data_IF_679298104776
#
_entry.id   IF_679298104776
#
_cell.length_a   1.000
_cell.length_b   1.000
_cell.length_c   1.000
_cell.angle_alpha   90.00
_cell.angle_beta   90.00
_cell.angle_gamma   90.00
#
_symmetry.space_group_name_H-M   'P 1'
#
loop_
_entity.id
_entity.type
_entity.pdbx_description
1 polymer ?
#
# COMPACT_ATOMS: atom_id res chain seq x y z
N UNK A 1 29.60 -1.76 35.83
CA UNK A 1 28.97 -1.21 36.58
C UNK A 1 27.97 -0.31 35.36
N UNK A 2 29.09 -0.07 34.01
CA UNK A 2 28.16 0.71 33.12
C UNK A 2 27.86 -0.75 31.96
N UNK A 3 27.95 -2.03 31.87
CA UNK A 3 27.15 -3.05 31.23
C UNK A 3 26.21 -3.42 31.89
N UNK A 4 25.49 -3.29 33.19
CA UNK A 4 24.70 -3.53 33.47
C UNK A 4 23.40 -2.30 33.59
N UNK A 5 23.80 -0.94 33.23
CA UNK A 5 23.14 0.43 33.12
C UNK A 5 22.43 -0.28 31.29
N UNK A 6 23.88 0.09 30.50
CA UNK A 6 23.20 -0.14 29.20
C UNK A 6 22.33 -1.50 29.00
N UNK A 7 22.23 -2.98 29.53
CA UNK A 7 21.19 -3.87 29.46
C UNK A 7 20.23 -3.35 29.98
N UNK A 8 19.49 -3.06 31.08
CA UNK A 8 18.39 -2.39 31.18
C UNK A 8 18.02 -1.05 30.64
N UNK A 9 18.77 -0.36 29.61
CA UNK A 9 18.49 0.90 28.75
C UNK A 9 17.48 0.31 27.48
N UNK A 10 18.54 -0.71 27.28
CA UNK A 10 18.05 -1.78 25.28
C UNK A 10 16.94 -2.15 26.13
N UNK A 11 16.49 -3.05 27.12
CA UNK A 11 15.44 -4.13 26.95
C UNK A 11 13.97 -2.69 27.25
N UNK A 12 14.13 -1.67 28.17
CA UNK A 12 13.28 -0.99 28.30
C UNK A 12 12.90 0.37 27.01
N UNK A 13 14.24 0.46 26.23
CA UNK A 13 13.93 0.85 25.05
C UNK A 13 12.90 -0.20 24.05
N UNK A 14 13.54 -1.78 23.90
CA UNK A 14 12.33 -3.01 23.18
C UNK A 14 11.44 -2.62 23.22
N UNK A 15 10.78 -3.01 24.75
CA UNK A 15 9.19 -3.20 25.09
C UNK A 15 8.76 -1.99 24.70
N UNK A 16 8.93 -0.11 25.23
CA UNK A 16 8.47 0.90 24.40
C UNK A 16 8.22 1.50 23.17
N UNK A 17 9.13 0.57 22.15
CA UNK A 17 8.87 0.52 20.88
C UNK A 17 7.90 -0.13 20.63
N UNK A 18 7.19 -1.28 20.46
CA UNK A 18 5.78 -1.79 20.01
C UNK A 18 4.82 -0.65 20.63
N UNK A 19 4.70 0.03 22.10
CA UNK A 19 4.07 1.12 21.86
C UNK A 19 3.81 2.31 21.31
N UNK A 20 5.32 2.70 21.35
CA UNK A 20 5.52 3.96 20.04
C UNK A 20 4.94 3.49 19.09
N UNK A 21 5.51 2.79 18.41
CA UNK A 21 4.49 2.29 16.84
C UNK A 21 3.01 2.03 17.04
N UNK A 22 2.35 1.64 17.66
CA UNK A 22 0.84 1.61 18.11
C UNK A 22 0.39 3.44 17.98
N UNK A 23 1.33 3.92 18.85
CA UNK A 23 0.67 5.39 19.12
C UNK A 23 0.88 6.45 17.39
N UNK A 24 1.82 6.02 16.96
CA UNK A 24 1.85 6.23 15.44
C UNK A 24 1.11 5.77 14.61
N UNK A 25 0.76 4.68 14.81
CA UNK A 25 0.22 3.68 13.45
C UNK A 25 -1.24 4.15 13.94
N UNK A 26 -1.93 4.44 15.14
CA UNK A 26 -3.20 4.74 15.29
C UNK A 26 -4.06 6.09 14.51
N UNK A 27 -3.43 6.62 14.53
CA UNK A 27 -3.96 8.49 14.20
C UNK A 27 -4.13 8.07 12.08
N UNK A 28 -2.59 7.59 12.13
CA UNK A 28 -2.57 7.11 10.51
C UNK A 28 -4.20 6.31 10.02
N UNK A 29 -4.28 5.60 10.81
CA UNK A 29 -5.45 4.43 10.57
C UNK A 29 -6.32 4.91 10.53
N UNK A 30 -6.88 5.39 11.63
CA UNK A 30 -8.34 6.68 11.72
C UNK A 30 -8.30 7.35 10.58
N UNK A 31 -7.68 8.13 10.66
CA UNK A 31 -7.73 9.72 9.33
C UNK A 31 -7.51 8.54 7.81
N UNK A 32 -6.53 7.27 7.32
CA UNK A 32 -6.51 6.76 6.49
C UNK A 32 -8.01 5.82 6.34
N UNK A 33 -8.74 5.83 7.10
CA UNK A 33 -9.55 4.81 6.99
C UNK A 33 -10.96 6.10 6.61
N UNK A 34 -11.22 6.85 8.06
CA UNK A 34 -11.96 7.81 7.34
C UNK A 34 -12.29 8.39 5.47
N UNK A 35 -10.73 8.83 5.46
CA UNK A 35 -10.68 9.27 3.84
C UNK A 35 -11.01 8.59 3.31
N UNK A 36 -11.00 6.75 2.96
CA UNK A 36 -10.92 6.11 2.06
C UNK A 36 -12.61 5.71 2.27
N UNK A 37 -13.10 5.81 3.30
CA UNK A 37 -14.48 5.64 3.34
C UNK A 37 -15.19 6.69 2.72
N UNK A 38 -14.91 8.34 2.81
CA UNK A 38 -15.47 9.53 1.89
C UNK A 38 -15.32 9.36 0.18
N UNK A 39 -13.83 8.68 0.26
CA UNK A 39 -13.80 8.40 -1.36
C UNK A 39 -14.25 7.31 -1.97
N UNK A 40 -15.00 6.21 -0.99
CA UNK A 40 -15.42 4.84 -1.57
C UNK A 40 -16.91 5.09 -1.56
N UNK A 41 -17.82 5.90 -0.86
CA UNK A 41 -18.75 6.12 -1.01
C UNK A 41 -19.36 7.13 -1.91
N UNK A 42 -18.20 8.41 -2.81
CA UNK A 42 -18.08 8.87 -3.77
C UNK A 42 -17.80 8.31 -5.61
N UNK A 43 -16.99 7.32 -5.43
CA UNK A 43 -16.28 6.54 -6.25
C UNK A 43 -17.20 4.81 -6.51
N UNK A 44 -17.39 4.68 -7.81
CA UNK A 44 -17.46 3.39 -7.62
C UNK A 44 -16.17 2.40 -8.42
N UNK A 45 -15.01 3.01 -8.50
CA UNK A 45 -14.01 2.29 -9.06
C UNK A 45 -13.55 1.42 -8.21
N UNK A 46 -13.33 -0.04 -8.27
CA UNK A 46 -12.58 -0.76 -7.49
C UNK A 46 -11.36 -0.55 -6.60
N UNK A 47 -10.62 0.13 -7.32
CA UNK A 47 -9.05 0.72 -6.70
C UNK A 47 -9.37 1.36 -5.04
N UNK A 48 -10.35 2.16 -5.09
CA UNK A 48 -11.13 2.99 -4.05
C UNK A 48 -11.60 2.01 -3.03
N UNK A 49 -12.36 1.41 -3.42
CA UNK A 49 -12.72 -0.25 -2.39
C UNK A 49 -11.91 -1.03 -1.97
N UNK A 50 -10.88 -1.18 -2.85
CA UNK A 50 -9.87 -2.30 -1.95
C UNK A 50 -8.86 -1.38 -1.54
N UNK A 51 -8.81 0.18 -1.31
CA UNK A 51 -7.98 1.21 -0.68
C UNK A 51 -8.97 0.85 1.08
N UNK A 52 -10.01 0.85 0.85
CA UNK A 52 -11.30 1.12 2.00
C UNK A 52 -10.95 -0.12 3.22
N UNK A 53 -11.04 -1.39 2.03
CA UNK A 53 -10.77 -2.57 2.63
C UNK A 53 -9.19 -2.83 3.16
N UNK A 54 -8.35 -2.07 2.95
CA UNK A 54 -6.68 -2.12 3.04
C UNK A 54 -6.89 -1.66 4.55
N UNK A 55 -7.27 -0.50 4.32
CA UNK A 55 -7.12 0.91 5.51
C UNK A 55 -8.02 0.24 6.78
N UNK A 56 -8.96 -0.10 7.00
CA UNK A 56 -10.08 -0.92 7.26
C UNK A 56 -9.31 -2.69 8.29
N UNK A 57 -8.41 -3.07 7.50
CA UNK A 57 -7.24 -3.81 7.67
C UNK A 57 -6.20 -3.51 8.57
N UNK A 58 -6.02 -2.37 8.42
CA UNK A 58 -4.54 -1.17 9.56
C UNK A 58 -5.83 -1.15 10.70
N UNK A 59 -6.45 -0.52 10.54
CA UNK A 59 -7.76 -0.06 11.98
C UNK A 59 -7.47 -1.00 12.70
N UNK A 60 -8.40 -2.07 11.99
CA UNK A 60 -8.49 -3.31 13.00
C UNK A 60 -7.50 -4.20 13.58
N UNK A 61 -6.08 -4.49 12.91
CA UNK A 61 -4.84 -4.57 13.52
C UNK A 61 -4.31 -3.78 14.43
N UNK A 62 -4.60 -2.20 14.70
CA UNK A 62 -3.83 -1.15 15.39
C UNK A 62 -5.09 -1.07 16.86
N UNK A 63 -6.31 -1.22 16.92
CA UNK A 63 -6.86 -1.57 17.48
C UNK A 63 -6.81 -2.36 18.13
N UNK A 64 -6.58 -3.84 17.99
CA UNK A 64 -6.36 -5.16 18.13
C UNK A 64 -5.00 -4.74 19.15
N UNK A 65 -4.08 -4.51 18.62
CA UNK A 65 -2.46 -4.09 19.01
C UNK A 65 -3.01 -3.39 20.25
N UNK A 66 -3.88 -2.08 20.14
CA UNK A 66 -4.21 -1.09 21.23
C UNK A 66 -4.51 -1.75 22.42
N UNK A 67 -6.06 -2.78 22.08
CA UNK A 67 -6.28 -3.54 23.16
C UNK A 67 -5.65 -4.06 24.03
N UNK A 68 -4.41 -4.72 23.27
CA UNK A 68 -2.94 -5.58 23.60
C UNK A 68 -2.75 -4.99 24.96
N UNK A 69 -2.08 -3.71 24.64
CA UNK A 69 -1.84 -3.18 25.34
C UNK A 69 -2.21 -2.41 26.67
N UNK A 70 -3.29 -2.26 26.90
CA UNK A 70 -4.27 -1.74 28.34
C UNK A 70 -4.67 -3.40 28.89
N UNK A 71 -5.01 -4.67 28.14
CA UNK A 71 -5.49 -6.06 28.92
C UNK A 71 -4.51 -7.04 28.65
N UNK A 72 -3.83 -7.05 29.51
CA UNK A 72 -2.51 -7.58 30.17
C UNK A 72 -3.05 -9.30 30.04
N UNK A 73 -4.13 -9.87 29.99
CA UNK A 73 -4.56 -11.29 30.10
C UNK A 73 -4.91 -11.91 29.01
N UNK A 74 -4.42 -11.14 27.67
CA UNK A 74 -4.87 -11.85 26.27
C UNK A 74 -3.78 -12.73 26.04
N UNK A 75 -4.50 -13.71 25.15
CA UNK A 75 -3.53 -14.44 24.62
C UNK A 75 -2.77 -14.34 23.84
N UNK A 76 -1.81 -14.48 23.84
CA UNK A 76 -0.48 -13.86 22.95
C UNK A 76 -0.45 -14.80 21.29
N UNK A 77 -0.38 -16.18 21.15
CA UNK A 77 -0.58 -17.23 20.25
C UNK A 77 -1.69 -16.25 19.40
N UNK A 78 -2.74 -16.12 20.24
CA UNK A 78 -4.20 -15.83 19.34
C UNK A 78 -3.84 -14.05 18.65
N UNK A 79 -3.50 -13.05 19.38
CA UNK A 79 -3.01 -12.04 18.53
C UNK A 79 -1.85 -12.18 17.81
N UNK A 80 -0.61 -13.10 17.58
CA UNK A 80 0.51 -13.46 16.71
C UNK A 80 -0.34 -13.68 15.42
N UNK A 81 -1.61 -14.63 15.33
CA UNK A 81 -1.94 -15.52 14.73
C UNK A 81 -2.99 -13.93 13.57
N UNK A 82 -3.85 -13.72 14.36
CA UNK A 82 -4.64 -12.08 14.16
C UNK A 82 -3.98 -11.19 13.64
N UNK A 83 -2.44 -10.71 13.72
CA UNK A 83 -1.43 -9.76 13.31
C UNK A 83 -1.04 -10.58 12.13
N UNK A 84 -0.54 -11.76 12.20
CA UNK A 84 -0.26 -12.53 10.55
C UNK A 84 -1.04 -12.14 9.37
N UNK A 85 -2.27 -13.07 10.32
CA UNK A 85 -3.76 -13.37 8.86
C UNK A 85 -3.86 -11.92 8.34
N UNK A 86 -4.07 -10.75 9.60
CA UNK A 86 -4.53 -9.36 8.84
C UNK A 86 -3.44 -8.47 7.65
N UNK A 87 -1.97 -8.66 8.34
CA UNK A 87 -1.20 -8.56 7.75
C UNK A 87 -0.96 -8.77 6.25
N UNK A 88 -0.85 -9.84 6.44
CA UNK A 88 -1.26 -10.74 4.96
C UNK A 88 -1.98 -10.33 4.14
N UNK A 89 -3.86 -9.94 4.48
CA UNK A 89 -4.79 -9.80 3.84
C UNK A 89 -4.48 -8.35 3.36
N UNK A 90 -3.89 -7.63 4.17
CA UNK A 90 -4.02 -6.12 3.52
C UNK A 90 -2.40 -6.13 3.03
N UNK A 91 -1.70 -6.58 3.03
CA UNK A 91 -0.68 -6.39 2.29
C UNK A 91 -0.98 -7.29 0.64
N UNK A 92 -1.60 -7.80 0.81
CA UNK A 92 -2.34 -8.74 -0.65
C UNK A 92 -2.86 -7.75 -1.41
N UNK A 93 -3.75 -7.07 -0.54
CA UNK A 93 -4.73 -5.89 -1.64
C UNK A 93 -3.96 -4.81 -1.83
N UNK A 94 -2.50 -4.33 -1.16
CA UNK A 94 -1.81 -3.38 -1.54
C UNK A 94 -1.33 -4.37 -3.31
N UNK A 95 -0.74 -5.51 -3.18
CA UNK A 95 -0.44 -5.49 -4.17
C UNK A 95 -1.70 -6.17 -5.66
N UNK A 96 -2.70 -6.02 -4.87
CA UNK A 96 -3.88 -6.28 -6.08
C UNK A 96 -4.17 -4.78 -6.66
N UNK A 97 -3.71 -3.89 -6.05
CA UNK A 97 -3.81 -2.71 -6.34
C UNK A 97 -2.99 -2.24 -7.37
N UNK A 98 -1.45 -2.48 -6.96
CA UNK A 98 -0.91 -2.47 -7.61
C UNK A 98 -0.37 -2.67 -8.74
N UNK A 99 -0.94 -4.22 -8.85
CA UNK A 99 -1.05 -4.96 -9.84
C UNK A 99 -1.84 -5.10 -10.94
N UNK A 100 -3.41 -4.20 -10.84
CA UNK A 100 -4.74 -3.68 -11.28
C UNK A 100 -4.10 -2.72 -12.26
N UNK A 101 -3.25 -1.65 -11.65
CA UNK A 101 -2.49 -0.42 -12.33
C UNK A 101 -1.42 -0.57 -13.22
N UNK A 102 -0.88 -2.12 -12.80
CA UNK A 102 0.33 -2.35 -14.01
C UNK A 102 -0.15 -3.17 -15.09
N UNK A 103 -1.15 -4.10 -14.68
CA UNK A 103 -1.86 -5.18 -15.64
C UNK A 103 -3.05 -3.88 -16.33
N UNK A 104 -3.57 -3.23 -16.01
CA UNK A 104 -4.56 -2.51 -17.24
C UNK A 104 -3.63 -1.25 -18.04
N UNK A 105 -2.21 -0.87 -17.60
CA UNK A 105 -1.61 -0.20 -17.92
C UNK A 105 -1.00 -0.79 -19.43
N UNK A 106 -0.64 -2.28 -18.66
CA UNK A 106 0.24 -2.92 -19.81
C UNK A 106 -0.67 -3.80 -21.03
N UNK A 107 -2.30 -3.41 -21.01
CA UNK A 107 -3.05 -4.10 -22.40
C UNK A 107 -3.42 -5.55 -21.20
N UNK A 108 -3.23 -5.59 -20.19
CA UNK A 108 -3.53 -7.02 -19.65
C UNK A 108 -2.42 -8.07 -20.14
N UNK A 109 -1.34 -8.04 -19.82
CA UNK A 109 -0.26 -9.06 -20.69
C UNK A 109 -0.37 -10.17 -19.33
N UNK A 110 -0.35 -11.28 -19.95
CA UNK A 110 -0.72 -12.43 -19.41
C UNK A 110 0.58 -12.71 -18.37
N UNK A 111 2.00 -12.28 -18.59
CA UNK A 111 2.91 -12.58 -18.17
C UNK A 111 3.01 -11.55 -16.60
N UNK A 112 2.65 -10.62 -16.47
CA UNK A 112 2.17 -9.88 -15.37
C UNK A 112 1.45 -10.66 -14.07
N UNK A 113 0.56 -11.20 -14.60
CA UNK A 113 -0.41 -12.29 -14.31
C UNK A 113 0.51 -13.11 -13.26
N UNK A 114 1.25 -14.01 -14.63
CA UNK A 114 1.67 -15.51 -14.09
C UNK A 114 2.98 -14.90 -12.91
N UNK A 115 3.90 -13.81 -12.79
CA UNK A 115 4.62 -13.47 -12.23
C UNK A 115 4.36 -13.03 -10.82
N UNK A 116 3.17 -12.28 -10.80
CA UNK A 116 2.51 -11.80 -9.77
C UNK A 116 1.78 -12.96 -9.07
N UNK A 117 1.49 -13.98 -9.86
CA UNK A 117 0.59 -15.47 -9.08
C UNK A 117 1.68 -15.69 -8.15
N UNK A 118 3.05 -16.61 -8.85
CA UNK A 118 3.80 -16.91 -8.37
C UNK A 118 4.88 -16.21 -7.04
N UNK A 119 4.86 -14.78 -7.46
CA UNK A 119 5.40 -14.15 -6.44
C UNK A 119 4.36 -14.36 -5.26
N UNK A 120 2.78 -14.25 -4.87
CA UNK A 120 2.32 -14.49 -4.07
C UNK A 120 2.25 -15.78 -3.34
N UNK A 121 2.28 -16.98 -4.54
CA UNK A 121 2.86 -18.10 -3.43
C UNK A 121 4.33 -18.63 -3.14
N UNK A 122 4.75 -18.27 -3.08
CA UNK A 122 6.32 -17.44 -2.08
C UNK A 122 6.45 -16.93 -1.09
N UNK A 123 5.32 -15.91 -1.14
CA UNK A 123 4.94 -15.15 -0.02
C UNK A 123 3.96 -16.18 1.05
N UNK A 124 3.09 -16.62 0.64
CA UNK A 124 2.48 -17.45 1.06
C UNK A 124 3.25 -18.62 2.00
N UNK A 125 4.25 -19.06 1.05
CA UNK A 125 4.97 -20.12 1.70
C UNK A 125 5.84 -19.93 2.31
N UNK A 126 6.24 -18.28 2.46
CA UNK A 126 6.97 -17.46 3.76
C UNK A 126 6.50 -17.65 4.71
N UNK A 127 4.98 -17.13 4.82
CA UNK A 127 4.56 -16.59 5.90
C UNK A 127 4.09 -18.00 6.72
N UNK A 128 3.74 -19.36 5.86
CA UNK A 128 3.15 -20.11 6.86
C UNK A 128 4.49 -20.91 7.38
N UNK A 129 5.80 -20.63 6.65
CA UNK A 129 7.02 -20.89 7.45
C UNK A 129 7.43 -20.28 8.59
N UNK A 130 6.98 -18.64 8.43
CA UNK A 130 7.45 -18.23 9.68
C UNK A 130 6.35 -18.55 10.67
N UNK A 131 5.25 -18.88 10.68
CA UNK A 131 4.02 -19.14 11.62
C UNK A 131 4.46 -20.02 12.24
N UNK A 132 4.92 -21.26 11.19
CA UNK A 132 5.26 -22.66 11.87
C UNK A 132 7.15 -22.85 12.87
N UNK A 133 8.02 -21.76 12.56
CA UNK A 133 8.84 -21.30 12.82
C UNK A 133 9.12 -20.59 14.37
N UNK A 134 7.94 -19.96 14.41
CA UNK A 134 7.48 -18.86 15.68
C UNK A 134 7.38 -19.12 16.50
N UNK A 135 7.96 -18.99 18.22
CA UNK A 135 8.05 -19.56 19.24
C UNK A 135 7.47 -18.26 19.81
N UNK A 136 6.16 -18.15 20.07
CA UNK A 136 5.58 -16.66 21.00
C UNK A 136 5.88 -17.07 22.30
N UNK A 137 6.18 -15.94 23.35
CA UNK A 137 6.49 -15.93 24.56
C UNK A 137 5.66 -14.68 25.00
N UNK A 138 5.73 -14.32 26.75
CA UNK A 138 5.14 -13.25 27.17
C UNK A 138 6.31 -12.93 28.28
N UNK A 139 6.77 -11.24 27.52
CA UNK A 139 7.92 -10.61 28.33
C UNK A 139 7.06 -10.31 29.54
N UNK A 140 7.96 -10.18 30.45
CA UNK A 140 7.92 -9.11 32.16
C UNK A 140 7.00 -7.94 32.09
N UNK A 141 6.64 -7.18 30.97
CA UNK A 141 5.69 -6.58 30.87
C UNK A 141 4.60 -6.33 30.37
N UNK A 142 4.42 -7.48 30.05
CA UNK A 142 2.87 -8.22 29.23
C UNK A 142 2.77 -7.98 27.95
N UNK A 143 3.79 -7.74 27.01
CA UNK A 143 3.89 -7.56 25.96
C UNK A 143 4.28 -8.80 25.56
N UNK A 144 3.71 -8.86 24.48
CA UNK A 144 4.03 -10.55 23.59
C UNK A 144 5.25 -10.06 22.61
N UNK A 145 6.33 -11.34 22.60
CA UNK A 145 7.56 -11.25 21.28
C UNK A 145 7.25 -12.80 20.78
N UNK A 146 8.21 -12.07 19.77
CA UNK A 146 7.91 -13.46 18.84
C UNK A 146 9.48 -13.95 18.40
N UNK A 147 9.57 -14.80 18.37
CA UNK A 147 11.25 -15.08 17.89
C UNK A 147 10.99 -15.92 16.71
N UNK A 148 11.74 -15.69 15.32
CA UNK A 148 11.23 -16.22 14.55
C UNK A 148 12.57 -16.69 13.47
N UNK A 149 12.11 -17.51 13.03
CA UNK A 149 14.07 -17.96 12.18
C UNK A 149 14.02 -16.54 10.76
N UNK A 150 15.16 -15.94 11.29
CA UNK A 150 15.28 -14.76 10.25
C UNK A 150 15.20 -15.31 8.90
N UNK A 151 15.47 -16.06 8.32
CA UNK A 151 15.76 -16.59 6.92
C UNK A 151 14.11 -16.68 6.20
N UNK A 152 13.01 -17.08 6.72
CA UNK A 152 11.27 -16.89 6.34
C UNK A 152 11.06 -14.94 6.19
N UNK A 153 11.80 -14.61 7.49
CA UNK A 153 11.16 -13.16 7.35
C UNK A 153 11.92 -12.42 6.24
N UNK A 154 13.09 -12.08 5.93
CA UNK A 154 13.96 -12.37 4.85
C UNK A 154 13.19 -12.62 3.38
N UNK A 155 12.70 -14.05 2.99
CA UNK A 155 11.99 -14.71 1.81
C UNK A 155 10.84 -13.61 1.99
N UNK A 156 10.28 -13.62 2.89
CA UNK A 156 8.98 -12.58 3.27
C UNK A 156 9.11 -10.72 2.53
N UNK A 157 10.23 -10.34 3.05
CA UNK A 157 10.67 -9.00 2.72
C UNK A 157 10.93 -8.88 1.32
N UNK A 158 11.99 -9.80 0.84
CA UNK A 158 12.54 -9.94 -0.50
C UNK A 158 11.62 -10.29 -1.40
N UNK A 159 10.66 -11.30 -1.45
CA UNK A 159 9.45 -11.13 -1.85
C UNK A 159 8.49 -10.46 -2.02
N UNK A 160 8.82 -9.07 -1.30
CA UNK A 160 7.53 -8.34 -1.21
C UNK A 160 8.28 -7.04 -2.28
N UNK A 161 9.88 -6.70 -1.91
CA UNK A 161 10.51 -6.10 -2.63
C UNK A 161 10.35 -6.35 -4.20
N UNK A 162 10.35 -7.52 -4.49
CA UNK A 162 10.52 -7.83 -5.73
C UNK A 162 9.25 -7.76 -6.03
N UNK A 163 8.39 -7.87 -6.11
CA UNK A 163 6.88 -7.62 -6.45
C UNK A 163 6.57 -6.14 -6.70
N UNK A 164 6.81 -5.26 -5.48
CA UNK A 164 6.54 -4.29 -5.93
C UNK A 164 7.64 -3.22 -6.64
N UNK A 165 8.87 -3.94 -7.07
CA UNK A 165 9.59 -3.15 -7.97
C UNK A 165 9.12 -3.69 -9.00
N UNK A 166 8.77 -5.10 -9.47
CA UNK A 166 8.83 -5.35 -10.28
C UNK A 166 7.23 -4.93 -11.22
N UNK A 167 6.16 -4.85 -10.69
CA UNK A 167 5.07 -4.34 -10.61
C UNK A 167 5.18 -2.38 -11.17
N UNK A 168 6.15 -1.98 -10.18
CA UNK A 168 6.11 -0.70 -9.96
C UNK A 168 6.97 -0.36 -11.53
N UNK A 169 8.27 -1.08 -11.95
CA UNK A 169 8.94 -0.81 -13.20
C UNK A 169 8.06 -0.98 -14.48
N UNK A 170 7.24 -2.26 -14.52
CA UNK A 170 6.27 -2.44 -15.40
C UNK A 170 4.97 -1.19 -15.61
N UNK A 171 4.50 -0.65 -14.42
CA UNK A 171 3.86 0.49 -14.86
C UNK A 171 4.37 1.64 -15.07
N UNK A 172 6.02 1.85 -14.17
CA UNK A 172 6.68 2.72 -14.98
C UNK A 172 6.77 3.39 -16.82
N UNK A 173 7.53 1.76 -17.15
CA UNK A 173 7.32 1.68 -18.26
C UNK A 173 6.52 1.99 -19.43
N UNK A 174 5.24 1.78 -19.07
CA UNK A 174 4.36 2.02 -20.12
C UNK A 174 3.76 3.48 -20.25
N UNK A 175 3.94 4.44 -18.69
CA UNK A 175 3.90 5.35 -18.58
C UNK A 175 4.90 5.88 -19.10
N UNK A 176 5.72 6.15 -19.29
CA UNK A 176 7.02 7.27 -20.07
C UNK A 176 6.81 6.59 -21.86
N UNK A 177 6.49 5.42 -21.61
CA UNK A 177 6.47 5.25 -23.25
C UNK A 177 4.93 6.08 -23.85
N UNK A 178 4.18 5.93 -22.86
CA UNK A 178 2.51 6.95 -23.00
C UNK A 178 2.89 8.30 -22.99
N UNK A 179 3.87 9.11 -22.90
CA UNK A 179 4.39 10.23 -22.37
C UNK A 179 4.85 11.21 -23.44
N UNK A 180 5.68 9.98 -24.44
CA UNK A 180 5.93 10.40 -26.05
C UNK A 180 4.95 10.91 -26.56
N UNK A 181 4.19 10.45 -26.81
CA UNK A 181 2.94 9.88 -27.96
C UNK A 181 2.04 11.01 -27.61
N UNK A 182 1.66 11.47 -26.04
CA UNK A 182 0.39 12.30 -25.99
C UNK A 182 1.26 14.20 -25.14
N UNK A 183 1.81 14.68 -25.67
CA UNK A 183 2.57 15.72 -25.47
C UNK A 183 1.59 16.72 -24.57
N UNK A 184 0.93 16.56 -23.64
CA UNK A 184 -0.55 17.17 -22.63
C UNK A 184 0.41 17.45 -21.37
N UNK A 185 0.71 19.31 -21.39
CA UNK A 185 1.28 19.66 -19.97
C UNK A 185 0.55 18.50 -18.47
N UNK A 186 -1.06 18.56 -19.37
CA UNK A 186 -2.02 17.78 -17.92
C UNK A 186 -1.53 16.33 -17.68
N UNK A 187 -0.84 15.19 -19.12
CA UNK A 187 -0.79 14.36 -18.31
C UNK A 187 1.00 14.12 -17.87
N UNK A 188 1.89 15.22 -18.72
CA UNK A 188 3.18 15.22 -17.82
C UNK A 188 2.88 15.13 -16.15
N UNK A 189 1.75 16.31 -15.59
CA UNK A 189 2.16 16.09 -14.11
C UNK A 189 0.90 15.05 -13.54
N UNK A 190 -0.06 14.29 -14.36
CA UNK A 190 -0.32 12.91 -13.64
C UNK A 190 0.39 12.03 -13.92
N UNK A 191 1.78 12.38 -14.81
CA UNK A 191 2.91 10.96 -14.85
C UNK A 191 3.92 11.63 -13.48
N UNK A 192 4.09 12.59 -13.58
CA UNK A 192 4.92 13.08 -12.67
C UNK A 192 4.36 12.94 -11.07
N UNK A 193 3.42 12.77 -10.55
CA UNK A 193 2.72 12.68 -9.71
C UNK A 193 2.32 11.13 -9.14
N UNK A 194 1.99 10.30 -10.26
CA UNK A 194 1.71 8.94 -10.17
C UNK A 194 2.88 7.74 -10.02
N UNK A 195 3.72 8.47 -10.69
CA UNK A 195 5.40 7.90 -10.60
C UNK A 195 6.08 7.94 -9.40
N UNK A 196 5.70 9.47 -8.77
CA UNK A 196 6.60 9.55 -7.23
C UNK A 196 6.81 8.56 -6.40
N UNK A 197 4.88 7.90 -6.09
CA UNK A 197 4.58 7.40 -5.01
C UNK A 197 4.96 5.60 -5.16
N UNK A 198 5.16 4.97 -6.04
CA UNK A 198 6.31 4.41 -6.40
C UNK A 198 7.23 3.92 -5.74
N UNK A 199 7.81 4.67 -6.38
CA UNK A 199 9.31 4.78 -6.40
C UNK A 199 9.54 5.20 -4.81
N UNK A 200 8.73 6.13 -4.18
CA UNK A 200 8.56 6.03 -2.98
C UNK A 200 8.67 4.70 -2.19
N UNK A 201 7.38 3.54 -2.22
CA UNK A 201 7.46 2.71 -1.78
C UNK A 201 9.02 1.32 -1.85
N UNK A 202 9.52 1.47 -3.52
CA UNK A 202 10.54 0.96 -3.55
C UNK A 202 11.67 1.23 -3.21
N UNK A 203 11.70 2.16 -2.82
CA UNK A 203 12.60 2.89 -1.59
C UNK A 203 12.69 3.02 -0.55
N UNK A 204 11.52 2.56 -0.04
CA UNK A 204 11.37 2.38 1.39
C UNK A 204 11.47 0.43 1.72
N UNK A 205 10.92 -0.06 0.71
CA UNK A 205 11.08 -1.57 1.31
C UNK A 205 13.03 -1.96 0.82
N UNK A 206 13.27 -1.13 0.10
CA UNK A 206 15.06 -1.13 -0.21
C UNK A 206 16.03 -1.16 1.15
N UNK A 207 15.46 0.24 1.78
CA UNK A 207 15.85 0.53 3.05
C UNK A 207 15.51 -0.63 4.08
N UNK A 208 14.74 -1.04 3.93
CA UNK A 208 14.41 -1.90 5.02
C UNK A 208 14.73 -3.37 5.01
N UNK A 209 15.23 -3.25 3.77
CA UNK A 209 15.91 -4.69 3.38
C UNK A 209 17.29 -4.51 3.37
N UNK A 210 17.86 -3.23 3.28
CA UNK A 210 19.07 -2.95 3.96
C UNK A 210 19.36 -3.16 5.71
N UNK A 211 18.05 -2.39 6.46
CA UNK A 211 18.38 -2.76 7.72
C UNK A 211 18.22 -3.56 8.42
N UNK A 212 17.18 -4.54 7.74
CA UNK A 212 17.28 -5.93 8.16
C UNK A 212 18.56 -6.95 7.98
N UNK A 213 19.38 -6.30 6.46
CA UNK A 213 20.68 -7.22 6.59
C UNK A 213 21.75 -6.44 7.88
N UNK A 214 21.56 -5.68 8.52
CA UNK A 214 22.75 -4.65 9.03
C UNK A 214 22.63 -5.01 10.33
N UNK A 215 21.60 -5.93 10.78
CA UNK A 215 21.35 -6.79 12.03
C UNK A 215 21.86 -5.63 13.11
N UNK A 216 20.89 -4.29 13.02
CA UNK A 216 20.71 -3.66 14.60
C UNK A 216 20.14 -4.08 15.13
N UNK A 217 20.69 -4.34 16.42
CA UNK A 217 20.69 -4.96 17.69
C UNK A 217 19.23 -4.83 18.72
N UNK A 218 18.90 -3.13 18.54
CA UNK A 218 17.84 -2.71 18.86
C UNK A 218 16.60 -3.10 18.15
N UNK A 219 16.52 -3.24 16.79
CA UNK A 219 15.43 -3.17 16.08
C UNK A 219 15.16 -4.71 15.84
N UNK A 220 14.09 -5.13 16.24
CA UNK A 220 14.00 -6.89 15.83
C UNK A 220 12.82 -7.02 14.52
N UNK A 221 13.47 -7.84 14.36
CA UNK A 221 12.92 -8.29 12.53
C UNK A 221 11.35 -7.74 12.52
N UNK A 222 10.84 -8.07 13.45
CA UNK A 222 9.13 -8.34 13.50
C UNK A 222 8.99 -6.58 13.42
N UNK A 223 9.46 -6.07 14.02
CA UNK A 223 9.23 -4.46 14.13
C UNK A 223 9.47 -3.62 12.68
N UNK A 224 10.60 -4.11 12.06
CA UNK A 224 10.83 -3.48 10.48
C UNK A 224 9.31 -4.30 9.91
N UNK A 225 9.08 -5.50 10.05
CA UNK A 225 8.46 -5.88 9.19
C UNK A 225 7.18 -5.21 9.40
N UNK A 226 6.44 -4.76 10.95
CA UNK A 226 5.61 -4.04 11.60
C UNK A 226 5.60 -2.62 10.72
N UNK A 227 6.61 -1.96 10.58
CA UNK A 227 7.15 -0.54 9.89
C UNK A 227 6.51 -0.74 8.81
N UNK A 228 7.15 -1.25 8.15
CA UNK A 228 7.43 -1.50 6.19
C UNK A 228 5.84 -1.80 6.12
N UNK A 229 5.00 -1.97 7.21
CA UNK A 229 3.72 -3.00 6.63
C UNK A 229 2.54 -1.44 6.56
N UNK A 230 3.18 -0.94 7.88
CA UNK A 230 2.19 0.70 8.49
C UNK A 230 2.85 1.37 7.25
N UNK A 231 4.03 1.43 6.67
CA UNK A 231 4.22 2.62 5.78
C UNK A 231 4.24 2.46 4.17
N UNK A 232 4.02 1.55 3.82
CA UNK A 232 3.47 0.76 2.39
C UNK A 232 1.67 1.01 2.70
N UNK A 233 0.95 0.93 3.84
CA UNK A 233 -0.60 0.64 4.00
C UNK A 233 -0.80 2.41 3.90
N UNK A 234 -0.16 3.58 4.65
CA UNK A 234 -0.09 4.94 4.53
C UNK A 234 0.21 5.51 3.39
N UNK A 235 1.18 4.95 2.59
CA UNK A 235 1.48 5.16 1.16
C UNK A 235 0.34 4.87 0.04
N UNK A 236 0.38 3.74 0.16
CA UNK A 236 -1.34 3.33 -0.92
C UNK A 236 -2.57 4.33 -0.52
N UNK A 237 -2.74 4.90 0.63
CA UNK A 237 -3.81 6.00 0.85
C UNK A 237 -3.90 6.53 0.55
N UNK A 238 -2.19 7.31 0.71
CA UNK A 238 -1.79 8.81 0.22
C UNK A 238 -1.82 8.75 -1.33
N UNK A 239 -1.62 7.22 -2.37
CA UNK A 239 -1.62 7.94 -3.10
C UNK A 239 -3.14 7.74 -4.02
N UNK A 240 -3.90 6.64 -3.41
CA UNK A 240 -5.53 6.86 -3.69
C UNK A 240 -6.22 8.30 -3.68
N UNK A 241 -5.94 8.92 -2.29
CA UNK A 241 -6.37 9.79 -2.27
C UNK A 241 -6.07 11.26 -3.15
N UNK A 242 -4.70 11.34 -3.70
CA UNK A 242 -4.26 11.75 -4.94
C UNK A 242 -4.63 11.50 -5.97
N UNK A 243 -4.72 10.33 -5.99
CA UNK A 243 -5.80 10.07 -7.82
C UNK A 243 -7.39 10.13 -7.17
N UNK A 244 -7.42 10.27 -6.34
CA UNK A 244 -9.08 11.21 -6.42
C UNK A 244 -9.04 12.11 -6.96
N UNK A 245 -8.61 12.96 -5.98
CA UNK A 245 -8.00 14.64 -6.10
C UNK A 245 -7.91 15.34 -7.55
N UNK A 246 -6.98 14.00 -8.25
CA UNK A 246 -7.08 14.89 -9.68
C UNK A 246 -8.03 14.12 -10.55
N UNK A 247 -8.51 12.85 -10.39
CA UNK A 247 -9.71 12.45 -11.14
C UNK A 247 -10.97 14.11 -10.76
N UNK A 248 -11.44 13.76 -9.61
CA UNK A 248 -12.28 14.98 -9.64
C UNK A 248 -11.90 16.47 -10.33
N UNK A 249 -10.39 16.88 -10.18
CA UNK A 249 -10.17 17.90 -10.96
C UNK A 249 -10.20 18.20 -12.41
N UNK A 250 -10.11 16.64 -12.95
CA UNK A 250 -10.46 16.63 -14.68
C UNK A 250 -11.43 16.69 -14.61
N UNK A 251 -12.34 15.97 -14.12
CA UNK A 251 -13.78 16.12 -14.20
C UNK A 251 -14.38 17.38 -13.91
N UNK A 252 -13.63 18.23 -13.18
CA UNK A 252 -14.32 19.83 -13.31
C UNK A 252 -13.90 20.29 -14.96
N UNK A 253 -13.03 20.22 -14.71
CA UNK A 253 -12.54 21.22 -15.78
C UNK A 253 -12.64 20.52 -17.32
N UNK A 254 -13.16 19.28 -17.34
CA UNK A 254 -14.01 18.64 -18.31
C UNK A 254 -14.90 19.37 -19.06
N UNK A 255 -16.22 19.47 -17.40
CA UNK A 255 -17.32 19.70 -17.30
C UNK A 255 -17.05 21.70 -17.90
N UNK A 256 -16.31 22.59 -17.39
CA UNK A 256 -16.28 23.77 -17.64
C UNK A 256 -16.05 24.04 -19.15
N UNK A 257 -15.17 23.17 -19.55
CA UNK A 257 -14.52 22.91 -20.67
C UNK A 257 -16.20 22.87 -22.06
N UNK A 258 -16.70 21.60 -21.30
CA UNK A 258 -18.05 21.96 -22.32
C UNK A 258 -19.19 22.88 -22.11
N UNK A 259 -19.55 22.79 -21.07
CA UNK A 259 -20.03 24.41 -20.79
C UNK A 259 -19.52 25.59 -20.96
N UNK A 260 -18.13 25.92 -21.68
CA UNK A 260 -17.86 26.94 -22.23
C UNK A 260 -17.88 26.74 -23.93
N UNK A 261 -17.94 25.27 -24.00
CA UNK A 261 -18.10 24.87 -25.78
C UNK A 261 -19.64 25.17 -26.32
N UNK A 262 -20.38 24.31 -24.96
CA UNK A 262 -21.77 24.63 -24.96
C UNK A 262 -22.57 25.92 -25.39
N UNK A 263 -21.79 27.39 -24.59
CA UNK A 263 -21.77 28.32 -24.31
C UNK A 263 -21.34 28.73 -25.50
N UNK A 264 -20.29 28.62 -26.40
CA UNK A 264 -20.06 29.03 -27.90
C UNK A 264 -20.54 28.45 -28.48
N UNK A 265 -21.05 27.17 -29.10
CA UNK A 265 -21.82 26.83 -29.69
C UNK A 265 -23.68 27.31 -29.84
N UNK A 266 -24.15 27.90 -28.25
CA UNK A 266 -25.15 28.53 -28.73
C UNK A 266 -25.53 29.57 -29.05
N UNK A 267 -23.95 30.41 -29.61
CA UNK A 267 -23.55 31.55 -30.39
C UNK A 267 -23.57 31.03 -31.84
N UNK A 268 -23.36 29.74 -32.67
CA UNK A 268 -23.27 29.61 -34.11
C UNK A 268 -24.27 28.72 -34.26
N UNK A 269 -25.04 28.81 -34.89
CA UNK A 269 -26.31 28.08 -35.31
C UNK A 269 -26.65 26.07 -34.84
N UNK A 270 -27.85 26.18 -34.49
CA UNK A 270 -29.32 25.94 -36.02
C UNK A 270 -28.67 25.70 -37.04
N UNK A 271 -27.84 24.85 -37.18
CA UNK A 271 -27.92 23.77 -38.19
C UNK A 271 -26.46 23.09 -37.88
N UNK A 272 -26.34 21.52 -37.00
CA UNK A 272 -25.68 20.53 -37.60
C UNK A 272 -26.25 19.19 -36.54
N UNK A 273 -27.27 18.63 -37.18
CA UNK A 273 -27.90 17.62 -36.85
C UNK A 273 -26.39 16.32 -36.95
N UNK A 274 -25.83 16.48 -36.57
CA UNK A 274 -25.14 14.89 -36.02
C UNK A 274 -23.73 14.30 -35.52
N UNK A 275 -24.25 13.80 -34.46
CA UNK A 275 -24.10 12.55 -34.12
C UNK A 275 -22.35 11.86 -33.60
N UNK A 276 -22.01 12.25 -32.29
CA UNK A 276 -22.35 11.55 -30.99
C UNK A 276 -20.98 10.63 -31.11
N UNK A 277 -19.77 10.40 -32.14
CA UNK A 277 -18.93 9.47 -32.06
C UNK A 277 -17.32 9.71 -30.95
N UNK A 278 -17.18 10.44 -30.47
CA UNK A 278 -16.22 11.19 -29.15
C UNK A 278 -16.38 10.59 -28.15
N UNK A 279 -17.01 9.89 -27.25
CA UNK A 279 -17.44 9.41 -26.13
C UNK A 279 -17.07 7.47 -25.68
N UNK A 280 -16.76 7.27 -26.98
CA UNK A 280 -16.50 5.64 -26.44
C UNK A 280 -14.60 4.89 -26.44
N UNK A 281 -13.53 5.82 -26.84
CA UNK A 281 -12.47 4.91 -26.46
C UNK A 281 -12.22 3.46 -26.80
N UNK A 282 -13.06 3.63 -27.78
CA UNK A 282 -12.83 2.14 -28.45
C UNK A 282 -12.43 2.32 -29.91
N UNK A 283 -11.16 1.99 -29.93
CA UNK A 283 -10.12 1.86 -31.28
C UNK A 283 -10.76 -0.32 -31.51
N UNK A 284 -11.28 0.03 -32.56
CA UNK A 284 -11.30 -1.35 -33.27
C UNK A 284 -10.29 -1.11 -34.19
N UNK A 285 -9.31 -2.16 -34.17
CA UNK A 285 -8.41 -2.47 -35.18
C UNK A 285 -9.25 -3.61 -36.43
N UNK A 286 -8.87 -3.38 -37.27
CA UNK A 286 -9.05 -3.83 -38.51
C UNK A 286 -8.58 -5.11 -38.52
#
# INVERSE_FOLDING_TARGET
>A
MGEFEALDADLIFKNNFTTILIAFAFPIAIQGTYRSIKIALSETLLIYKLNLFQSSLLLINVVVDLVAVFYRKHDCLFQFYLYQVISYCALLLIYWILFLKAYYANKSTKFIGFVFVICQLARLAGMVQTIRSSTVFRESIGVCTVESAAKWSLLLLVSETVIVLFLSFMFMKKILTQSDYIPSKAYAMLIKHGFALPVVICIVNIIFSILMFSKIPAITVEHLLRIGWITNAWLIMKQSEHSYYLHKRDQVFESSNLQTAVMSASQQDLNAKDTWDLYLGVKHPV
#
